data_IF_628695557903
#
_entry.id   IF_628695557903
#
_cell.length_a   1.000
_cell.length_b   1.000
_cell.length_c   1.000
_cell.angle_alpha   90.00
_cell.angle_beta   90.00
_cell.angle_gamma   90.00
#
_symmetry.space_group_name_H-M   'P 1'
#
loop_
_entity.id
_entity.type
_entity.pdbx_description
1 polymer ?
#
# COMPACT_ATOMS: atom_id res chain seq x y z
N UNK A 1 -13.03 -7.51 -9.94
CA UNK A 1 -14.22 -6.73 -9.65
C UNK A 1 -14.38 -5.92 -10.92
N UNK A 2 -13.02 -4.88 -11.10
CA UNK A 2 -12.44 -3.92 -11.66
C UNK A 2 -12.54 -4.12 -13.61
N UNK A 3 -12.82 -5.67 -13.69
CA UNK A 3 -12.82 -6.02 -15.06
C UNK A 3 -14.11 -5.92 -15.84
N UNK A 4 -15.34 -5.84 -15.25
CA UNK A 4 -16.53 -5.53 -15.46
C UNK A 4 -16.80 -3.80 -15.57
N UNK A 5 -16.21 -3.27 -14.69
CA UNK A 5 -16.03 -1.54 -14.36
C UNK A 5 -14.78 -0.91 -14.02
N UNK A 6 -14.32 -0.11 -14.75
CA UNK A 6 -13.24 0.74 -14.83
C UNK A 6 -12.62 1.12 -13.53
N UNK A 7 -13.27 1.30 -12.61
CA UNK A 7 -13.08 1.76 -11.52
C UNK A 7 -13.87 1.61 -9.90
N UNK A 8 -13.94 0.80 -9.60
CA UNK A 8 -14.55 0.36 -8.10
C UNK A 8 -13.50 0.44 -6.72
N UNK A 9 -14.78 0.57 -5.80
CA UNK A 9 -14.42 0.05 -4.66
C UNK A 9 -15.10 -0.78 -3.41
N UNK A 10 -14.43 -1.07 -2.54
CA UNK A 10 -15.09 -1.76 -1.71
C UNK A 10 -14.80 -1.01 -0.17
N UNK A 11 -16.05 -1.07 0.73
CA UNK A 11 -16.21 -0.40 1.92
C UNK A 11 -16.60 -1.82 3.03
N UNK A 12 -15.33 -2.10 3.44
CA UNK A 12 -15.95 -3.54 4.71
C UNK A 12 -14.98 -3.77 5.95
N UNK A 13 -15.29 -5.03 6.68
CA UNK A 13 -14.25 -5.36 7.48
C UNK A 13 -13.70 -6.30 7.02
N UNK A 14 -12.05 -6.15 7.54
CA UNK A 14 -11.06 -6.97 7.22
C UNK A 14 -10.71 -7.72 8.53
N UNK A 15 -10.33 -9.11 8.09
CA UNK A 15 -10.09 -9.88 9.49
C UNK A 15 -8.40 -9.98 9.41
N UNK A 16 -7.45 -10.18 10.08
CA UNK A 16 -6.05 -10.29 10.25
C UNK A 16 -5.76 -11.71 11.53
N UNK A 17 -5.97 -12.63 11.20
CA UNK A 17 -5.34 -13.73 11.84
C UNK A 17 -3.98 -13.97 12.55
N UNK A 18 -3.30 -12.76 13.01
CA UNK A 18 -1.94 -12.28 12.97
C UNK A 18 -2.15 -12.70 14.73
N UNK A 19 -0.79 -13.53 15.28
CA UNK A 19 -0.51 -13.37 16.73
C UNK A 19 0.68 -12.07 16.84
N UNK A 20 0.33 -10.72 16.74
CA UNK A 20 0.23 -9.41 16.90
C UNK A 20 -0.46 -8.14 17.48
N UNK A 21 0.54 -7.59 19.01
CA UNK A 21 -0.18 -7.14 20.02
C UNK A 21 0.20 -5.90 20.07
N UNK A 22 0.51 -5.34 18.83
CA UNK A 22 0.82 -3.86 18.88
C UNK A 22 -0.45 -3.02 18.27
N UNK A 23 -0.43 -1.38 18.93
CA UNK A 23 -1.36 -0.32 18.63
C UNK A 23 -1.83 -0.55 17.11
N UNK A 24 -1.17 -0.80 15.70
CA UNK A 24 -1.42 -0.80 14.87
C UNK A 24 -2.27 -2.22 14.06
N UNK A 25 -2.09 -2.95 14.44
CA UNK A 25 -2.55 -4.45 14.25
C UNK A 25 -3.75 -4.95 15.03
N UNK A 26 -5.13 -4.81 14.04
CA UNK A 26 -6.02 -5.23 15.07
C UNK A 26 -6.45 -6.25 14.34
N UNK A 27 -7.03 -7.38 15.03
CA UNK A 27 -7.71 -8.31 14.45
C UNK A 27 -9.06 -8.24 13.12
N UNK A 28 -9.80 -7.12 13.76
CA UNK A 28 -10.77 -6.43 13.00
C UNK A 28 -10.84 -4.84 12.37
N UNK A 29 -10.66 -4.77 11.82
CA UNK A 29 -10.67 -3.03 10.93
C UNK A 29 -11.60 -2.67 9.60
N UNK A 30 -11.88 -1.62 9.46
CA UNK A 30 -12.49 -1.13 8.35
C UNK A 30 -11.74 -1.22 7.26
N UNK A 31 -11.22 -1.90 6.08
CA UNK A 31 -11.02 -1.75 4.57
C UNK A 31 -11.36 -0.83 3.76
N UNK A 32 -11.01 0.50 2.61
CA UNK A 32 -11.54 0.89 1.69
C UNK A 32 -10.31 0.12 1.00
N UNK A 33 -10.93 -0.74 -0.07
CA UNK A 33 -10.50 -1.15 -0.73
C UNK A 33 -10.83 -0.52 -2.51
N UNK A 34 -9.97 0.10 -3.24
CA UNK A 34 -10.21 0.50 -4.41
C UNK A 34 -9.01 -0.32 -5.82
N UNK A 35 -9.73 -0.57 -6.60
CA UNK A 35 -9.14 -1.29 -7.76
C UNK A 35 -10.21 -0.02 -9.24
N UNK A 36 -8.93 0.00 -9.99
CA UNK A 36 -9.30 1.42 -11.32
C UNK A 36 -8.22 0.48 -12.46
N UNK A 37 -8.89 0.53 -13.36
CA UNK A 37 -8.43 -0.29 -14.66
C UNK A 37 -7.83 1.19 -15.70
N UNK A 38 -6.94 0.34 -16.38
CA UNK A 38 -6.39 1.26 -17.25
C UNK A 38 -4.85 2.00 -16.35
N UNK A 39 -4.77 1.77 -15.39
CA UNK A 39 -3.75 2.49 -15.25
C UNK A 39 -2.31 1.79 -15.00
N UNK A 40 -0.96 2.65 -15.87
CA UNK A 40 -0.21 2.02 -16.48
C UNK A 40 1.37 2.31 -15.70
N UNK A 41 1.11 3.43 -14.55
CA UNK A 41 2.01 3.40 -14.05
C UNK A 41 1.78 3.52 -12.46
N UNK A 42 3.04 3.74 -11.54
CA UNK A 42 2.96 3.97 -10.42
C UNK A 42 2.45 5.37 -9.93
N UNK A 43 2.69 6.17 -11.11
CA UNK A 43 2.66 7.64 -10.74
C UNK A 43 0.99 7.95 -10.67
N UNK A 44 0.08 7.13 -11.97
CA UNK A 44 -0.71 7.56 -11.99
C UNK A 44 -2.07 6.87 -10.60
N UNK A 45 -1.53 5.74 -10.04
CA UNK A 45 -1.30 5.10 -8.56
C UNK A 45 -1.72 6.50 -7.52
N UNK A 46 -0.24 6.58 -7.19
CA UNK A 46 0.12 7.69 -6.53
C UNK A 46 -0.13 8.84 -6.58
N UNK A 47 -0.79 9.19 -7.79
CA UNK A 47 -2.12 10.80 -8.18
C UNK A 47 -3.24 10.56 -7.53
N UNK A 48 -3.86 9.16 -7.72
CA UNK A 48 -5.43 8.84 -7.23
C UNK A 48 -5.23 8.47 -5.55
N UNK A 49 -3.89 8.14 -5.27
CA UNK A 49 -3.89 8.02 -3.22
C UNK A 49 -3.83 8.94 -3.39
N UNK A 50 -2.73 10.14 -3.63
CA UNK A 50 -2.88 11.34 -3.62
C UNK A 50 -4.10 12.31 -3.15
N UNK A 51 -4.89 12.37 -4.37
CA UNK A 51 -6.08 13.30 -4.74
C UNK A 51 -7.27 12.56 -3.52
N UNK A 52 -6.97 11.21 -3.32
CA UNK A 52 -8.28 10.78 -2.25
C UNK A 52 -7.56 11.16 -0.77
N UNK A 53 -6.37 10.97 -0.75
CA UNK A 53 -6.10 11.68 0.85
C UNK A 53 -6.98 13.10 0.98
N UNK A 54 -6.38 13.95 0.16
CA UNK A 54 -6.55 15.13 -0.44
C UNK A 54 -8.05 15.27 -0.10
N UNK A 55 -8.43 15.14 -0.79
CA UNK A 55 -10.08 15.17 -0.67
C UNK A 55 -11.20 14.78 0.21
N UNK A 56 -10.15 13.31 1.49
CA UNK A 56 -11.11 13.17 2.43
C UNK A 56 -10.49 14.23 3.61
N UNK A 57 -9.23 14.55 3.70
CA UNK A 57 -8.82 15.27 4.83
C UNK A 57 -9.71 16.73 4.42
N UNK A 58 -9.69 17.70 3.31
CA UNK A 58 -10.24 18.80 3.21
C UNK A 58 -11.73 18.89 3.76
N UNK A 59 -12.04 17.33 2.84
CA UNK A 59 -14.11 17.12 3.17
C UNK A 59 -13.96 17.12 5.35
N UNK A 60 -13.35 16.35 5.54
CA UNK A 60 -12.88 16.62 6.76
C UNK A 60 -12.98 17.88 7.66
N UNK A 61 -11.81 18.44 7.26
CA UNK A 61 -11.82 20.25 7.47
C UNK A 61 -12.80 21.47 7.47
N UNK A 62 -13.10 20.73 6.09
CA UNK A 62 -14.50 21.86 5.72
C UNK A 62 -16.13 21.64 6.30
N UNK A 63 -15.73 20.34 6.96
CA UNK A 63 -17.32 19.77 7.31
C UNK A 63 -17.41 19.48 8.96
N UNK A 64 -16.08 19.43 9.53
CA UNK A 64 -16.05 18.94 10.80
C UNK A 64 -15.24 20.14 11.72
N UNK A 65 -15.41 21.60 11.99
CA UNK A 65 -15.06 22.60 12.61
C UNK A 65 -14.81 22.30 13.74
N UNK A 66 -16.03 21.65 14.33
CA UNK A 66 -15.49 21.52 15.91
C UNK A 66 -14.70 20.38 16.16
N UNK A 67 -14.44 19.21 15.30
CA UNK A 67 -13.10 18.44 15.28
C UNK A 67 -11.91 19.09 14.94
N UNK A 68 -11.92 20.02 14.64
CA UNK A 68 -10.41 21.13 14.72
C UNK A 68 -9.52 21.35 15.95
N UNK A 69 -9.95 20.51 16.89
CA UNK A 69 -9.30 20.43 18.23
C UNK A 69 -8.40 19.55 18.40
N UNK A 70 -8.30 19.23 16.94
CA UNK A 70 -7.07 17.68 16.96
C UNK A 70 -5.56 18.40 17.19
N UNK A 71 -4.98 18.33 18.21
CA UNK A 71 -3.96 19.02 18.89
C UNK A 71 -3.04 20.37 18.11
N UNK A 72 -3.49 21.20 18.69
CA UNK A 72 -2.43 22.40 18.38
C UNK A 72 -1.35 22.05 18.90
N UNK A 73 -0.81 21.37 20.13
CA UNK A 73 0.16 21.08 20.94
C UNK A 73 1.33 19.97 20.72
N UNK A 74 1.84 19.60 19.74
CA UNK A 74 2.93 18.92 19.37
C UNK A 74 3.62 19.20 18.46
N UNK A 75 3.40 20.44 17.71
CA UNK A 75 4.85 21.01 17.08
C UNK A 75 6.05 21.50 17.55
N UNK A 76 6.38 21.53 19.10
CA UNK A 76 7.41 22.02 20.04
C UNK A 76 7.99 21.09 20.48
N UNK A 77 8.14 19.40 19.77
CA UNK A 77 9.09 18.46 20.16
C UNK A 77 9.42 18.41 18.61
N UNK A 78 10.86 18.36 18.36
CA UNK A 78 11.76 16.91 18.07
C UNK A 78 12.92 18.05 17.88
N UNK A 79 14.31 18.30 18.44
CA UNK A 79 14.89 18.59 18.98
C UNK A 79 15.82 16.84 18.60
N UNK A 80 17.21 16.88 17.83
CA UNK A 80 18.05 15.88 17.47
C UNK A 80 18.04 14.49 17.57
N UNK A 81 18.45 14.17 17.11
CA UNK A 81 18.37 12.09 17.29
C UNK A 81 19.44 11.55 16.34
N UNK A 82 20.67 10.93 16.70
CA UNK A 82 21.57 10.35 16.34
C UNK A 82 21.13 8.84 16.40
N UNK A 83 20.34 8.06 15.97
CA UNK A 83 19.80 6.77 16.56
C UNK A 83 20.36 5.96 15.76
N UNK A 84 21.31 4.96 16.74
CA UNK A 84 21.17 3.48 16.90
C UNK A 84 19.77 2.53 16.54
N UNK A 85 20.04 1.79 15.27
CA UNK A 85 18.90 0.95 14.84
C UNK A 85 18.97 0.06 15.68
N UNK A 86 17.32 -0.19 16.03
CA UNK A 86 17.05 -1.65 16.68
C UNK A 86 16.71 -2.72 15.50
N UNK A 87 16.46 -2.91 14.58
CA UNK A 87 16.61 -3.66 13.16
C UNK A 87 17.79 -3.30 11.76
N UNK A 88 17.78 -4.17 11.51
CA UNK A 88 18.94 -3.84 10.32
C UNK A 88 18.16 -3.30 9.26
N UNK A 89 19.29 -2.78 8.53
CA UNK A 89 18.67 -1.62 7.19
C UNK A 89 19.15 -2.33 6.35
N UNK A 90 19.45 -3.32 5.48
CA UNK A 90 19.54 -4.08 4.64
C UNK A 90 18.32 -4.25 3.64
N UNK A 91 19.13 -4.64 2.34
CA UNK A 91 18.40 -4.50 0.97
C UNK A 91 17.28 -5.92 0.98
N UNK A 92 15.79 -6.00 0.90
CA UNK A 92 15.47 -7.17 1.28
C UNK A 92 14.90 -7.42 2.52
N UNK A 93 15.20 -6.53 3.43
CA UNK A 93 14.45 -6.37 4.91
C UNK A 93 13.30 -5.85 4.91
N UNK A 94 12.18 -6.04 5.45
CA UNK A 94 10.55 -5.37 5.59
C UNK A 94 11.17 -4.19 6.65
N UNK A 95 10.51 -2.80 6.07
CA UNK A 95 10.74 -2.01 6.85
C UNK A 95 9.86 -1.82 8.26
N UNK A 96 10.33 -1.59 9.01
CA UNK A 96 9.63 -1.69 10.42
C UNK A 96 9.41 -0.11 11.18
N UNK A 97 8.73 -0.26 11.84
CA UNK A 97 7.62 1.11 12.45
C UNK A 97 8.92 2.39 12.39
N UNK A 98 10.17 2.02 13.03
CA UNK A 98 11.52 2.96 13.36
C UNK A 98 11.50 3.16 12.18
N UNK A 99 12.22 2.35 10.51
CA UNK A 99 12.16 2.94 10.09
C UNK A 99 11.67 3.80 9.64
N UNK A 100 10.33 4.01 9.19
CA UNK A 100 9.01 4.68 8.45
C UNK A 100 9.62 5.83 9.19
N UNK A 101 9.08 5.49 10.24
CA UNK A 101 9.53 7.34 11.49
C UNK A 101 10.30 8.19 11.06
N UNK A 102 11.68 7.58 10.80
CA UNK A 102 12.91 7.73 10.31
C UNK A 102 12.67 8.73 9.12
N UNK A 103 12.43 8.02 7.66
CA UNK A 103 11.98 8.16 6.55
C UNK A 103 11.33 9.66 6.53
N UNK A 104 9.78 9.67 7.08
CA UNK A 104 8.96 10.73 6.87
C UNK A 104 9.43 11.88 7.44
N UNK A 105 10.66 11.47 8.87
CA UNK A 105 10.92 12.85 9.22
C UNK A 105 12.06 13.54 8.71
N UNK A 106 12.78 12.63 7.92
CA UNK A 106 13.87 13.21 7.34
C UNK A 106 13.50 14.37 6.47
N UNK A 107 12.72 13.31 5.64
CA UNK A 107 11.47 14.25 4.05
C UNK A 107 10.99 15.17 4.64
N UNK A 108 11.34 15.86 5.97
CA UNK A 108 10.40 17.29 6.59
C UNK A 108 9.02 16.75 7.48
N UNK A 109 9.16 16.10 7.89
CA UNK A 109 7.80 15.10 8.67
C UNK A 109 6.24 15.76 7.56
N UNK A 110 6.52 15.51 6.63
CA UNK A 110 5.21 15.57 5.60
C UNK A 110 4.80 13.86 5.29
N UNK A 111 3.59 14.07 4.83
CA UNK A 111 3.55 12.44 3.66
C UNK A 111 4.64 12.29 3.04
N UNK A 112 4.41 10.63 2.63
CA UNK A 112 5.76 10.19 1.75
C UNK A 112 5.35 9.42 1.51
N UNK A 113 5.23 8.98 -0.30
CA UNK A 113 5.12 7.78 -1.36
C UNK A 113 6.77 7.27 -0.87
N UNK A 114 6.83 5.81 -0.71
CA UNK A 114 7.82 5.18 -0.28
C UNK A 114 6.92 3.73 -1.87
N UNK A 115 8.17 3.92 -2.56
CA UNK A 115 7.75 2.94 -4.17
C UNK A 115 8.63 2.24 -4.43
N UNK A 116 8.88 0.92 -5.21
CA UNK A 116 9.67 -0.30 -5.78
C UNK A 116 10.24 -0.89 -4.28
N UNK A 117 9.16 -1.69 -3.70
CA UNK A 117 9.99 -2.46 -2.76
C UNK A 117 10.50 -3.86 -3.29
N UNK A 118 11.45 -4.15 -2.39
CA UNK A 118 11.94 -5.66 -2.94
C UNK A 118 10.58 -6.68 -3.33
N UNK A 119 11.35 -7.44 -4.65
CA UNK A 119 9.70 -8.15 -4.82
C UNK A 119 9.58 -9.16 -4.07
N UNK A 120 10.19 -9.68 -3.52
CA UNK A 120 10.17 -11.02 -2.15
C UNK A 120 9.24 -10.59 -1.45
N UNK A 121 8.88 -9.24 -0.97
CA UNK A 121 8.20 -8.48 -0.04
C UNK A 121 6.72 -8.06 -0.13
N UNK A 122 6.57 -8.52 -1.36
CA UNK A 122 5.50 -8.45 -2.04
C UNK A 122 4.54 -9.25 -2.32
N UNK A 123 3.24 -9.50 -2.05
CA UNK A 123 2.46 -10.74 -2.71
C UNK A 123 2.82 -10.52 -4.31
N UNK A 124 2.37 -12.09 -4.54
CA UNK A 124 2.82 -12.48 -5.59
C UNK A 124 2.08 -11.94 -6.83
N UNK A 125 0.72 -11.42 -6.88
CA UNK A 125 -0.13 -10.63 -7.52
C UNK A 125 0.77 -9.01 -8.06
N UNK A 126 1.26 -8.57 -7.13
CA UNK A 126 1.87 -7.07 -7.62
C UNK A 126 2.79 -7.70 -8.52
N UNK A 127 2.97 -6.38 -9.60
CA UNK A 127 3.86 -6.53 -11.08
C UNK A 127 5.43 -6.75 -10.79
N UNK A 128 5.94 -7.61 -11.44
CA UNK A 128 7.36 -7.67 -11.76
C UNK A 128 8.16 -6.39 -12.58
N UNK A 129 8.80 -5.70 -11.65
CA UNK A 129 9.62 -4.70 -12.89
C UNK A 129 10.48 -4.99 -13.32
N UNK A 130 11.12 -6.18 -13.07
CA UNK A 130 12.07 -7.06 -13.84
C UNK A 130 13.82 -6.47 -13.68
N UNK A 131 13.70 -5.14 -13.06
CA UNK A 131 15.20 -4.65 -12.72
C UNK A 131 16.09 -5.62 -12.06
N UNK A 132 17.18 -4.71 -12.64
CA UNK A 132 18.65 -5.13 -12.01
C UNK A 132 19.58 -4.01 -11.63
N UNK A 133 20.40 -4.28 -10.91
CA UNK A 133 20.17 -5.24 -9.56
C UNK A 133 19.76 -5.72 -8.80
N UNK A 134 19.24 -5.02 -8.50
CA UNK A 134 17.54 -4.77 -7.41
C UNK A 134 16.69 -4.83 -7.89
N UNK A 135 15.95 -6.60 -7.61
CA UNK A 135 14.59 -7.07 -8.02
C UNK A 135 13.43 -6.05 -7.03
N UNK A 136 12.57 -5.65 -7.78
CA UNK A 136 11.37 -5.01 -7.24
C UNK A 136 10.18 -5.21 -7.74
N UNK A 137 8.64 -4.87 -6.67
CA UNK A 137 7.71 -4.96 -7.37
C UNK A 137 6.85 -3.57 -7.20
N UNK A 138 6.06 -3.55 -8.58
CA UNK A 138 5.85 -1.61 -8.86
C UNK A 138 4.58 -2.01 -8.06
N UNK A 139 4.64 -1.53 -6.74
CA UNK A 139 4.36 -1.44 -5.23
C UNK A 139 4.07 -0.32 -4.48
N UNK A 140 3.55 0.56 -3.70
CA UNK A 140 3.77 2.10 -3.08
C UNK A 140 2.80 1.79 -1.99
N UNK A 141 3.80 2.66 -0.99
CA UNK A 141 3.09 2.82 0.56
C UNK A 141 3.40 4.61 0.69
N UNK A 142 2.26 4.81 1.23
CA UNK A 142 1.56 5.56 1.87
C UNK A 142 2.14 6.43 2.99
N UNK A 143 3.08 6.79 3.67
CA UNK A 143 3.77 7.08 4.96
C UNK A 143 3.05 8.64 5.54
N UNK A 144 2.53 8.49 6.53
CA UNK A 144 1.93 9.82 7.19
C UNK A 144 2.82 9.45 8.51
N UNK A 145 3.12 11.22 8.67
CA UNK A 145 3.87 11.61 10.07
C UNK A 145 2.84 10.98 11.34
N UNK A 146 3.33 10.61 12.40
CA UNK A 146 3.13 10.43 13.55
C UNK A 146 2.07 8.71 13.53
N UNK A 147 1.35 8.09 11.94
CA UNK A 147 0.53 7.81 12.02
C UNK A 147 1.54 6.15 11.26
N UNK A 148 2.49 6.35 10.35
CA UNK A 148 3.15 5.53 9.65
C UNK A 148 2.42 4.96 8.25
N UNK A 149 2.54 3.82 7.84
CA UNK A 149 1.65 3.41 6.26
C UNK A 149 0.43 3.06 6.95
N UNK A 150 -0.13 4.70 5.89
CA UNK A 150 -1.70 4.88 6.01
C UNK A 150 -2.32 3.74 5.01
N UNK A 151 -1.77 4.45 3.89
CA UNK A 151 -2.34 3.27 2.45
C UNK A 151 -1.32 2.43 1.98
N UNK A 152 -1.89 1.40 1.49
CA UNK A 152 -0.61 0.68 0.22
C UNK A 152 -1.24 0.40 -0.86
N UNK A 153 -0.45 0.28 -2.14
CA UNK A 153 -0.88 -0.10 -2.87
C UNK A 153 -0.09 -1.02 -4.28
N UNK A 154 -0.42 -1.52 -5.09
CA UNK A 154 0.33 -1.44 -6.34
C UNK A 154 0.29 -2.03 -7.71
N UNK A 155 0.43 -2.07 -8.61
CA UNK A 155 0.07 -2.36 -10.14
C UNK A 155 0.03 -3.76 -10.11
N UNK A 156 -0.66 -4.80 -10.74
CA UNK A 156 -1.33 -5.58 -11.02
C UNK A 156 -0.30 -6.21 -11.82
N UNK A 157 0.10 -8.05 -12.11
CA UNK A 157 1.28 -8.89 -12.65
C UNK A 157 -0.24 -8.83 -13.24
N UNK A 158 -0.14 -8.57 -14.83
CA UNK A 158 -1.42 -8.71 -15.86
C UNK A 158 -0.50 -9.33 -17.19
N UNK A 159 1.01 -10.10 -16.84
CA UNK A 159 1.40 -10.73 -17.90
C UNK A 159 1.08 -12.07 -17.65
N UNK A 160 0.49 -12.81 -18.50
CA UNK A 160 -0.01 -14.16 -17.89
C UNK A 160 0.99 -15.09 -17.84
N UNK A 161 2.02 -15.06 -18.53
CA UNK A 161 3.01 -15.65 -18.26
C UNK A 161 3.76 -16.17 -17.01
N UNK A 162 4.09 -14.66 -17.17
CA UNK A 162 5.02 -14.35 -15.27
C UNK A 162 3.89 -14.36 -13.94
N UNK A 163 3.08 -14.50 -14.08
CA UNK A 163 2.03 -14.55 -13.21
C UNK A 163 1.64 -15.94 -13.16
N UNK A 164 1.63 -16.94 -14.63
CA UNK A 164 1.48 -18.18 -13.95
C UNK A 164 2.81 -18.97 -13.71
N UNK A 165 3.52 -18.62 -14.03
CA UNK A 165 5.30 -19.01 -13.16
C UNK A 165 4.83 -19.06 -11.91
N UNK A 166 4.53 -18.17 -11.07
CA UNK A 166 4.52 -17.64 -9.84
C UNK A 166 3.22 -18.32 -8.98
N UNK A 167 2.19 -18.54 -9.50
CA UNK A 167 0.84 -19.29 -9.10
C UNK A 167 1.34 -20.84 -9.09
N UNK A 168 1.92 -21.45 -9.86
CA UNK A 168 2.73 -22.95 -9.70
C UNK A 168 3.10 -22.54 -8.82
N UNK A 169 3.87 -22.13 -8.71
CA UNK A 169 4.53 -22.00 -7.22
C UNK A 169 3.77 -22.20 -5.60
N UNK A 170 2.72 -21.27 -5.91
CA UNK A 170 1.85 -21.02 -4.76
C UNK A 170 0.71 -21.72 -4.62
N UNK A 171 0.15 -22.89 -5.31
CA UNK A 171 -1.24 -23.05 -5.55
C UNK A 171 -1.62 -23.98 -6.31
N UNK A 172 -2.43 -25.19 -6.10
CA UNK A 172 -2.60 -25.96 -6.67
C UNK A 172 -3.23 -25.95 -8.26
N UNK A 173 -3.42 -26.79 -9.10
CA UNK A 173 -4.32 -26.43 -10.32
C UNK A 173 -5.49 -25.75 -9.99
N UNK A 174 -6.19 -25.90 -9.44
CA UNK A 174 -7.67 -25.49 -8.90
C UNK A 174 -8.30 -24.49 -8.79
N UNK A 175 -6.94 -24.20 -8.05
CA UNK A 175 -6.42 -22.38 -7.22
C UNK A 175 -6.27 -21.98 -8.59
N UNK A 176 -5.49 -22.33 -9.50
CA UNK A 176 -4.80 -21.58 -10.09
C UNK A 176 -5.72 -21.49 -11.32
N UNK A 177 -6.39 -22.54 -11.76
CA UNK A 177 -7.80 -22.26 -12.91
C UNK A 177 -8.32 -21.19 -12.24
N UNK A 178 -8.95 -20.99 -11.31
CA UNK A 178 -9.85 -20.13 -10.61
C UNK A 178 -9.32 -18.43 -10.74
N UNK A 179 -8.52 -18.48 -10.34
CA UNK A 179 -7.20 -16.95 -10.59
C UNK A 179 -7.21 -16.75 -12.39
N UNK A 180 -7.02 -17.71 -12.90
CA UNK A 180 -6.57 -17.24 -14.16
C UNK A 180 -8.23 -17.11 -14.65
N UNK A 181 -8.97 -17.61 -14.66
CA UNK A 181 -10.80 -17.54 -15.34
C UNK A 181 -11.06 -16.02 -14.52
N UNK A 182 -10.62 -15.65 -13.79
CA UNK A 182 -10.63 -13.98 -12.98
C UNK A 182 -9.77 -13.03 -14.06
N UNK A 183 -9.04 -13.08 -14.42
CA UNK A 183 -7.87 -12.86 -14.99
C UNK A 183 -7.72 -12.70 -16.36
N UNK A 184 -8.47 -13.59 -17.58
CA UNK A 184 -9.12 -14.04 -18.63
C UNK A 184 -10.20 -12.62 -18.72
N UNK A 185 -10.94 -12.59 -17.53
CA UNK A 185 -11.79 -11.50 -17.75
C UNK A 185 -11.38 -9.99 -17.59
N UNK A 186 -10.24 -9.93 -16.86
CA UNK A 186 -9.61 -9.09 -16.54
C UNK A 186 -8.19 -8.46 -17.89
N UNK A 187 -7.56 -9.37 -18.63
CA UNK A 187 -6.71 -9.22 -19.53
C UNK A 187 -6.04 -8.21 -19.85
N UNK A 188 -6.83 -7.44 -20.58
CA UNK A 188 -6.39 -6.14 -21.01
C UNK A 188 -6.20 -4.67 -19.87
N UNK A 189 -6.84 -4.60 -18.34
CA UNK A 189 -7.04 -3.53 -18.03
C UNK A 189 -5.59 -4.16 -16.75
N UNK A 190 -4.57 -2.81 -16.74
CA UNK A 190 -3.89 -2.91 -16.12
C UNK A 190 -4.58 -2.57 -14.84
N UNK A 191 -4.50 -3.26 -13.77
CA UNK A 191 -5.24 -2.51 -12.33
C UNK A 191 -4.35 -2.61 -11.11
N UNK A 192 -4.49 -1.23 -10.53
CA UNK A 192 -3.51 -0.97 -9.47
C UNK A 192 -4.83 -1.17 -8.05
N UNK A 193 -4.16 -1.74 -7.19
CA UNK A 193 -4.97 -1.66 -5.77
C UNK A 193 -4.89 -0.67 -4.94
N UNK A 194 -5.57 0.01 -3.92
CA UNK A 194 -5.46 0.82 -2.97
C UNK A 194 -5.94 0.11 -1.94
N UNK A 195 -5.64 0.10 -0.59
CA UNK A 195 -5.77 -0.23 0.76
C UNK A 195 -5.49 0.65 1.43
N UNK A 196 -6.67 1.12 2.13
CA UNK A 196 -6.73 2.38 3.26
C UNK A 196 -7.23 2.06 4.38
N UNK A 197 -6.53 1.66 5.86
CA UNK A 197 -6.87 0.92 6.81
C UNK A 197 -7.65 2.09 7.67
N UNK A 198 -9.01 1.93 7.83
CA UNK A 198 -9.88 3.18 8.57
C UNK A 198 -9.78 2.91 10.27
#
# INVERSE_FOLDING_TARGET
MAGAFSAVYTFGPTFRAENSQSRRHLAEFYMVEAEIAFTESLDDLMKVMEDLFKAATEHVLSSCAEDHFLHRGRIDILKSSSHNFTFSIEWGCDLQTEHEKILVKHCGNVPVFVINYPYELKPFYARDNQDQPNHTAAAVDLLVPGVGELCGGSLREERLELLSQQLAHIFDRVMQKSYFSLQRLMSTCHSVNIKCKI
#
